data_IF_710315077172
#
_entry.id   IF_710315077172
#
_cell.length_a   1.000
_cell.length_b   1.000
_cell.length_c   1.000
_cell.angle_alpha   90.00
_cell.angle_beta   90.00
_cell.angle_gamma   90.00
#
_symmetry.space_group_name_H-M   'P 1'
#
loop_
_entity.id
_entity.type
_entity.pdbx_description
1 polymer ?
#
# COMPACT_ATOMS: atom_id res chain seq x y z
N UNK A 1 -85.67 -24.02 37.16
CA UNK A 1 -86.90 -24.86 36.37
C UNK A 1 -87.27 -23.45 35.46
N UNK A 2 -87.59 -23.72 34.19
CA UNK A 2 -87.24 -24.91 32.84
C UNK A 2 -85.84 -24.94 32.03
N UNK A 3 -85.73 -25.77 31.29
CA UNK A 3 -84.34 -25.72 31.43
C UNK A 3 -84.45 -25.89 29.39
N UNK A 4 -83.35 -26.59 28.61
CA UNK A 4 -82.74 -25.80 27.58
C UNK A 4 -83.02 -26.38 25.71
N UNK A 5 -81.99 -25.23 25.31
CA UNK A 5 -82.01 -26.68 23.89
C UNK A 5 -80.54 -25.67 23.30
N UNK A 6 -79.79 -26.97 23.00
CA UNK A 6 -79.12 -26.61 22.33
C UNK A 6 -78.91 -26.38 21.00
N UNK A 7 -77.84 -25.73 19.83
CA UNK A 7 -77.59 -25.83 18.74
C UNK A 7 -76.02 -25.89 18.25
N UNK A 8 -75.92 -26.97 17.17
CA UNK A 8 -75.13 -27.60 16.88
C UNK A 8 -73.81 -26.58 16.13
N UNK A 9 -72.36 -27.10 16.25
CA UNK A 9 -71.18 -26.52 15.35
C UNK A 9 -71.38 -26.97 14.03
N UNK A 10 -71.52 -25.69 13.14
CA UNK A 10 -71.58 -25.87 11.28
C UNK A 10 -69.79 -25.95 11.45
N UNK A 11 -69.73 -26.73 10.55
CA UNK A 11 -68.57 -27.44 10.09
C UNK A 11 -67.88 -25.97 9.12
N UNK A 12 -66.12 -25.65 9.11
CA UNK A 12 -65.51 -24.82 8.63
C UNK A 12 -65.96 -25.21 6.99
N UNK A 13 -66.73 -24.19 6.28
CA UNK A 13 -66.86 -24.47 5.04
C UNK A 13 -65.05 -24.02 4.65
N UNK A 14 -64.31 -24.78 3.68
CA UNK A 14 -63.42 -24.30 3.01
C UNK A 14 -63.36 -23.15 1.96
N UNK A 15 -62.76 -22.17 2.37
CA UNK A 15 -62.41 -20.83 1.41
C UNK A 15 -61.32 -21.24 0.50
N UNK A 16 -61.54 -20.84 -0.74
CA UNK A 16 -60.77 -20.89 -2.00
C UNK A 16 -59.97 -20.28 -1.73
N UNK A 17 -58.68 -21.23 -2.61
CA UNK A 17 -56.98 -20.67 -2.51
C UNK A 17 -57.35 -19.28 -3.20
N UNK A 18 -56.30 -18.21 -2.17
CA UNK A 18 -56.48 -16.83 -3.00
C UNK A 18 -55.34 -16.47 -3.73
N UNK A 19 -55.44 -16.26 -4.80
CA UNK A 19 -54.42 -16.16 -6.07
C UNK A 19 -53.43 -15.55 -5.93
N UNK A 20 -51.86 -15.84 -6.32
CA UNK A 20 -50.59 -15.16 -5.70
C UNK A 20 -50.74 -14.01 -6.84
N UNK A 21 -50.04 -13.17 -6.34
CA UNK A 21 -49.02 -11.95 -7.03
C UNK A 21 -48.54 -12.06 -8.20
N UNK A 22 -49.05 -11.77 -9.41
CA UNK A 22 -48.12 -11.78 -10.36
C UNK A 22 -46.50 -11.18 -10.16
N UNK A 23 -45.16 -11.74 -9.97
CA UNK A 23 -44.03 -11.08 -9.99
C UNK A 23 -43.76 -10.06 -11.22
N UNK A 24 -43.66 -9.30 -10.07
CA UNK A 24 -42.66 -7.57 -11.07
C UNK A 24 -41.64 -8.48 -11.73
N UNK A 25 -41.72 -8.01 -12.90
CA UNK A 25 -40.34 -7.64 -13.95
C UNK A 25 -39.22 -7.47 -13.50
N UNK A 26 -38.00 -8.29 -13.27
CA UNK A 26 -37.05 -7.61 -12.83
C UNK A 26 -36.44 -6.69 -14.05
N UNK A 27 -35.40 -5.56 -13.13
CA UNK A 27 -34.86 -4.35 -14.25
C UNK A 27 -33.63 -5.21 -14.97
N UNK A 28 -33.76 -5.09 -16.12
CA UNK A 28 -32.82 -5.38 -17.09
C UNK A 28 -31.26 -5.04 -16.52
N UNK A 29 -30.15 -5.72 -16.81
CA UNK A 29 -28.73 -5.26 -16.30
C UNK A 29 -28.52 -4.25 -17.21
N UNK A 30 -28.15 -2.79 -16.37
CA UNK A 30 -27.15 -1.79 -16.94
C UNK A 30 -25.74 -2.38 -17.52
N UNK A 31 -25.45 -2.25 -18.64
CA UNK A 31 -24.53 -2.70 -19.03
C UNK A 31 -23.41 -2.11 -18.54
N UNK A 32 -22.29 -2.54 -18.07
CA UNK A 32 -21.29 -1.84 -17.64
C UNK A 32 -20.36 -1.56 -18.72
N UNK A 33 -20.13 0.03 -18.80
CA UNK A 33 -18.98 0.30 -19.68
C UNK A 33 -18.12 -0.38 -20.06
N UNK A 34 -17.91 -1.02 -21.18
CA UNK A 34 -16.33 -1.80 -21.62
C UNK A 34 -14.81 -1.05 -20.80
N UNK A 35 -14.26 -1.33 -20.02
CA UNK A 35 -12.87 -0.92 -19.82
C UNK A 35 -12.59 -0.97 -21.44
N UNK A 36 -12.17 0.15 -21.48
CA UNK A 36 -10.35 0.59 -22.21
C UNK A 36 -9.63 -0.62 -22.55
N UNK A 37 -9.55 -1.80 -23.30
CA UNK A 37 -8.71 -2.56 -23.84
C UNK A 37 -7.42 -2.35 -23.22
N UNK A 38 -6.51 -2.58 -21.84
CA UNK A 38 -5.07 -2.35 -21.50
C UNK A 38 -4.54 -2.33 -23.01
N UNK A 39 -3.90 -1.53 -23.24
CA UNK A 39 -2.78 -1.80 -24.54
C UNK A 39 -2.15 -3.29 -23.66
N UNK A 40 -1.57 -4.08 -25.18
CA UNK A 40 -0.96 -5.37 -24.78
C UNK A 40 0.43 -4.65 -24.75
N UNK A 41 0.94 -4.79 -23.68
CA UNK A 41 2.33 -4.07 -23.06
C UNK A 41 3.10 -5.19 -23.66
N UNK A 42 3.26 -4.68 -24.79
CA UNK A 42 4.75 -4.75 -25.77
C UNK A 42 5.75 -5.60 -24.42
N UNK A 43 5.85 -7.22 -24.37
CA UNK A 43 6.52 -7.48 -23.39
C UNK A 43 8.15 -6.79 -22.61
N UNK A 44 7.94 -5.66 -23.24
CA UNK A 44 9.19 -4.83 -22.22
C UNK A 44 9.19 -4.60 -20.23
N UNK A 45 9.58 -5.57 -20.00
CA UNK A 45 9.90 -5.58 -18.40
C UNK A 45 10.98 -4.25 -18.44
N UNK A 46 10.51 -3.07 -17.94
CA UNK A 46 12.01 -2.79 -17.66
C UNK A 46 12.67 -2.64 -16.49
N UNK A 47 13.92 -3.06 -16.60
CA UNK A 47 15.01 -3.20 -15.21
C UNK A 47 14.74 -2.27 -14.03
N UNK A 48 14.60 -1.19 -14.11
CA UNK A 48 14.63 -0.05 -13.33
C UNK A 48 12.84 0.39 -13.19
N UNK A 49 12.97 0.25 -11.64
CA UNK A 49 11.77 0.93 -11.32
C UNK A 49 11.31 2.32 -11.45
N UNK A 50 9.97 2.12 -10.87
CA UNK A 50 9.48 4.13 -11.20
C UNK A 50 10.34 4.99 -10.19
N UNK A 51 10.68 4.49 -9.18
CA UNK A 51 12.47 5.84 -8.62
C UNK A 51 13.50 4.62 -8.35
N UNK A 52 14.29 4.94 -9.53
CA UNK A 52 15.67 4.27 -9.80
C UNK A 52 16.24 4.65 -8.07
N UNK A 53 16.56 3.06 -7.78
CA UNK A 53 17.81 2.96 -6.50
C UNK A 53 18.74 1.50 -6.97
N UNK A 54 19.89 2.27 -6.88
CA UNK A 54 21.07 1.85 -7.64
C UNK A 54 22.17 1.69 -6.11
N UNK A 55 23.59 1.09 -6.20
CA UNK A 55 24.50 1.34 -5.82
C UNK A 55 24.18 1.11 -4.37
N UNK A 56 23.77 -0.07 -3.75
CA UNK A 56 23.09 -0.38 -2.41
C UNK A 56 24.78 -1.10 -1.99
N UNK A 57 24.30 -0.25 -0.63
CA UNK A 57 25.50 -1.11 0.48
C UNK A 57 24.90 -1.47 1.57
N UNK A 58 25.34 -2.77 2.07
CA UNK A 58 26.94 -3.25 2.19
C UNK A 58 26.11 -4.61 1.38
N UNK A 59 27.04 -4.39 -0.12
CA UNK A 59 27.33 -5.47 -1.36
C UNK A 59 28.36 -5.41 -1.67
N UNK A 60 28.45 -7.07 -2.02
CA UNK A 60 29.98 -7.77 -2.30
C UNK A 60 29.85 -7.29 -3.90
N UNK A 61 30.72 -6.53 -4.61
CA UNK A 61 30.94 -6.91 -6.32
C UNK A 61 30.36 -7.97 -7.04
N UNK A 62 29.33 -7.24 -7.79
CA UNK A 62 28.82 -8.74 -8.38
C UNK A 62 27.55 -9.42 -7.95
N UNK A 63 27.19 -8.87 -6.85
CA UNK A 63 26.32 -9.35 -5.38
C UNK A 63 26.87 -10.97 -5.51
N UNK A 64 27.31 -11.45 -5.50
CA UNK A 64 27.88 -12.76 -5.71
C UNK A 64 28.11 -13.53 -4.24
N UNK A 65 28.16 -12.23 -3.56
CA UNK A 65 28.46 -13.47 -2.08
C UNK A 65 27.47 -12.32 -0.85
N UNK A 66 27.05 -13.29 -0.10
CA UNK A 66 26.28 -12.38 0.88
C UNK A 66 27.70 -11.37 1.87
N UNK A 67 27.16 -10.06 1.69
CA UNK A 67 27.89 -9.10 2.80
C UNK A 67 27.63 -10.05 4.41
N UNK A 68 28.70 -9.52 5.60
CA UNK A 68 29.02 -10.31 6.64
C UNK A 68 29.19 -9.38 7.31
N UNK A 69 28.65 -9.52 8.56
CA UNK A 69 28.51 -8.76 9.94
C UNK A 69 28.62 -9.70 11.34
N UNK A 70 28.65 -8.90 12.01
CA UNK A 70 28.58 -9.26 13.55
C UNK A 70 27.18 -9.26 14.18
N UNK A 71 26.81 -10.20 15.28
CA UNK A 71 25.72 -9.69 16.27
C UNK A 71 26.33 -8.68 17.38
N UNK A 72 25.19 -7.91 17.31
CA UNK A 72 25.55 -6.79 17.83
C UNK A 72 25.69 -5.27 16.98
N UNK A 73 26.66 -5.79 15.59
CA UNK A 73 26.93 -4.48 15.02
C UNK A 73 26.37 -3.33 14.38
N UNK A 74 26.83 -2.33 14.14
CA UNK A 74 26.09 -1.43 13.93
C UNK A 74 26.21 -1.07 12.25
N UNK A 75 25.48 -1.52 11.30
CA UNK A 75 25.40 -1.58 9.93
C UNK A 75 25.38 -0.61 8.72
N UNK A 76 26.10 0.16 8.36
CA UNK A 76 25.60 0.87 7.39
C UNK A 76 25.17 0.50 6.38
N UNK A 77 24.29 0.90 5.48
CA UNK A 77 23.12 0.65 4.76
C UNK A 77 22.97 2.20 3.98
N UNK A 78 23.25 2.03 2.50
CA UNK A 78 22.89 2.69 1.66
C UNK A 78 22.76 2.51 0.02
N UNK A 79 22.54 3.01 -0.68
CA UNK A 79 21.66 3.26 -1.65
C UNK A 79 21.54 4.78 -2.25
N UNK A 80 21.44 4.91 -3.77
CA UNK A 80 21.83 5.90 -4.83
C UNK A 80 19.87 6.60 -5.21
N UNK A 81 19.43 7.28 -4.47
CA UNK A 81 18.17 7.31 -5.08
C UNK A 81 17.35 8.55 -5.34
N UNK A 82 16.74 8.48 -6.39
CA UNK A 82 16.61 10.08 -7.17
C UNK A 82 15.47 9.66 -8.39
N UNK A 83 14.62 10.84 -8.64
CA UNK A 83 13.81 10.54 -9.33
C UNK A 83 13.39 11.46 -10.04
N UNK A 84 12.89 11.60 -11.63
CA UNK A 84 12.82 13.20 -12.32
C UNK A 84 11.56 14.33 -11.48
N UNK A 85 11.90 15.23 -11.68
CA UNK A 85 11.54 16.32 -11.27
C UNK A 85 11.92 16.53 -9.82
N UNK A 86 11.26 17.72 -9.14
CA UNK A 86 11.84 18.41 -7.58
C UNK A 86 11.16 17.89 -7.05
N UNK A 87 10.32 17.47 -7.08
CA UNK A 87 9.64 16.70 -5.38
C UNK A 87 10.26 15.37 -4.84
N UNK A 88 9.73 15.87 -3.31
CA UNK A 88 10.87 14.83 -2.70
C UNK A 88 10.56 13.63 -2.39
N UNK A 89 11.11 12.85 -1.98
CA UNK A 89 11.07 11.26 -1.80
C UNK A 89 11.24 10.96 -0.40
N UNK A 90 10.94 9.86 -0.10
CA UNK A 90 10.80 9.33 0.84
C UNK A 90 11.50 7.45 0.69
N UNK A 91 12.26 6.90 1.31
CA UNK A 91 13.16 5.70 1.66
C UNK A 91 13.12 5.02 2.92
N UNK A 92 13.57 3.47 2.86
CA UNK A 92 13.54 3.31 3.44
C UNK A 92 14.45 1.60 3.41
N UNK A 93 15.00 1.28 4.48
CA UNK A 93 15.81 -0.08 4.67
C UNK A 93 14.71 -0.98 4.99
N UNK A 94 14.40 -1.94 4.50
CA UNK A 94 13.69 -3.33 5.19
C UNK A 94 14.69 -4.21 5.58
N UNK A 95 15.13 -4.68 6.71
CA UNK A 95 15.39 -5.84 7.45
C UNK A 95 14.56 -6.71 7.75
N UNK A 96 14.57 -7.93 7.33
CA UNK A 96 14.26 -9.23 7.69
C UNK A 96 15.16 -10.18 8.24
N UNK A 97 14.78 -10.12 9.58
CA UNK A 97 15.66 -11.38 10.66
C UNK A 97 15.55 -12.34 10.04
N UNK A 98 16.71 -13.50 10.86
CA UNK A 98 16.45 -14.86 10.81
C UNK A 98 15.44 -15.59 10.99
N UNK A 99 14.14 -14.46 11.93
CA UNK A 99 12.81 -15.31 12.21
C UNK A 99 11.67 -14.95 11.09
N UNK A 100 11.77 -13.93 10.11
CA UNK A 100 11.47 -13.35 9.73
C UNK A 100 11.09 -12.39 9.82
N UNK A 101 11.04 -11.83 10.91
CA UNK A 101 10.67 -10.30 11.05
C UNK A 101 11.02 -9.38 10.44
N UNK A 102 10.15 -8.29 10.16
CA UNK A 102 10.57 -7.38 9.17
C UNK A 102 10.65 -6.14 9.53
N UNK A 103 11.46 -5.01 9.97
CA UNK A 103 11.58 -3.69 10.48
C UNK A 103 12.15 -2.68 9.28
N UNK A 104 11.38 -1.64 9.42
CA UNK A 104 11.49 -0.54 8.71
C UNK A 104 12.80 0.87 9.48
N UNK A 105 13.68 0.88 8.58
CA UNK A 105 14.48 1.92 9.24
C UNK A 105 14.71 3.32 8.18
N UNK A 106 14.46 4.66 8.27
CA UNK A 106 14.67 5.12 7.71
C UNK A 106 16.00 6.01 7.43
N UNK A 107 15.85 6.41 5.68
CA UNK A 107 16.93 6.72 5.27
C UNK A 107 17.12 8.56 4.88
N UNK A 108 18.14 8.66 5.28
CA UNK A 108 18.54 10.49 5.10
C UNK A 108 19.47 10.59 3.71
N UNK A 109 19.24 11.66 2.84
CA UNK A 109 20.49 12.12 2.64
C UNK A 109 21.95 12.03 3.32
N UNK A 110 22.83 12.03 2.51
CA UNK A 110 24.33 11.72 3.28
C UNK A 110 24.62 13.05 2.77
N UNK A 111 24.39 13.94 3.84
CA UNK A 111 25.13 15.26 4.09
C UNK A 111 26.51 15.16 3.63
N UNK A 112 27.63 14.22 4.05
CA UNK A 112 29.00 14.11 3.56
C UNK A 112 29.33 14.35 2.24
N UNK A 113 27.99 14.09 1.20
CA UNK A 113 28.17 13.60 -0.37
C UNK A 113 26.81 14.83 -1.19
N UNK A 114 27.09 16.18 -0.77
CA UNK A 114 25.63 16.36 -1.11
C UNK A 114 25.66 16.99 -2.81
N UNK A 115 24.53 16.54 -3.37
CA UNK A 115 24.28 16.57 -5.20
C UNK A 115 24.81 15.14 -5.70
N UNK A 116 24.91 14.30 -4.95
CA UNK A 116 25.45 12.53 -5.38
C UNK A 116 24.31 11.84 -5.13
N UNK A 117 22.85 12.00 -4.57
CA UNK A 117 21.89 11.35 -4.23
C UNK A 117 21.91 10.43 -3.50
N UNK A 118 22.89 10.41 -2.63
CA UNK A 118 23.11 9.16 -1.48
C UNK A 118 22.65 9.36 -0.24
N UNK A 119 21.58 8.07 -0.32
CA UNK A 119 21.28 8.16 0.86
C UNK A 119 21.91 7.11 1.91
N UNK A 120 21.56 7.24 3.20
CA UNK A 120 21.95 6.38 4.38
C UNK A 120 21.24 6.21 5.29
N UNK A 121 21.49 4.85 6.04
CA UNK A 121 21.14 4.72 7.09
C UNK A 121 22.17 3.97 7.93
N UNK A 122 21.57 3.73 9.29
CA UNK A 122 22.48 2.64 10.16
C UNK A 122 21.22 1.49 10.83
N UNK A 123 21.82 0.40 11.20
CA UNK A 123 21.13 -0.65 12.14
C UNK A 123 21.52 -1.93 12.55
N UNK A 124 21.30 -2.19 13.98
CA UNK A 124 21.74 -3.24 14.74
C UNK A 124 21.44 -4.07 14.09
N UNK A 125 22.20 -5.34 14.31
CA UNK A 125 21.64 -6.73 13.71
C UNK A 125 21.54 -7.33 15.23
N UNK A 126 20.83 -7.53 15.68
CA UNK A 126 20.64 -8.57 16.90
C UNK A 126 20.69 -9.70 17.22
N UNK A 127 20.45 -10.76 15.86
CA UNK A 127 20.51 -12.02 16.02
C UNK A 127 21.51 -12.74 14.84
N UNK A 128 21.94 -14.03 15.39
CA UNK A 128 22.89 -14.25 14.73
C UNK A 128 21.72 -15.01 13.76
N UNK A 129 22.46 -15.35 12.19
CA UNK A 129 21.60 -15.81 11.42
C UNK A 129 21.96 -15.40 9.95
N UNK A 130 20.69 -15.73 9.21
CA UNK A 130 20.96 -15.06 7.40
C UNK A 130 19.73 -14.01 7.62
N UNK A 131 20.27 -12.71 7.30
CA UNK A 131 19.41 -11.89 7.44
C UNK A 131 19.26 -11.48 5.52
N UNK A 132 17.78 -10.99 5.01
CA UNK A 132 17.90 -10.05 3.62
C UNK A 132 17.44 -9.04 4.27
N UNK A 133 17.89 -8.09 3.09
CA UNK A 133 17.47 -6.82 3.12
C UNK A 133 16.99 -6.25 1.99
N UNK A 134 16.49 -4.94 2.12
CA UNK A 134 15.80 -4.49 0.62
C UNK A 134 15.75 -3.05 0.93
N UNK A 135 15.96 -2.41 -0.01
CA UNK A 135 15.68 -0.44 -0.17
C UNK A 135 14.48 -0.40 -0.33
N UNK A 136 13.62 0.35 -0.05
CA UNK A 136 12.11 0.63 -0.47
C UNK A 136 11.79 2.26 -0.75
N UNK A 137 11.60 2.88 -1.77
CA UNK A 137 11.24 4.36 -1.81
C UNK A 137 9.96 4.33 -2.47
N UNK A 138 9.78 6.17 -2.32
CA UNK A 138 8.45 6.41 -3.02
C UNK A 138 8.02 7.89 -3.03
N UNK A 139 7.60 8.27 -3.89
CA UNK A 139 7.11 9.77 -3.85
C UNK A 139 6.58 10.30 -2.83
N UNK A 140 7.03 11.08 -2.10
CA UNK A 140 6.44 12.10 -1.32
C UNK A 140 5.94 13.20 -1.23
N UNK A 141 4.53 12.92 -1.83
CA UNK A 141 3.61 13.76 -2.30
C UNK A 141 3.34 15.00 -0.97
N UNK A 142 3.12 14.16 0.13
CA UNK A 142 2.71 14.97 1.11
C UNK A 142 4.06 16.17 1.41
N UNK A 143 4.90 15.69 1.71
CA UNK A 143 5.72 16.55 1.88
C UNK A 143 6.38 17.51 0.86
N UNK A 144 6.20 17.00 -0.36
CA UNK A 144 6.44 18.15 -1.38
C UNK A 144 5.05 19.18 -1.02
N UNK A 145 4.36 18.78 -1.05
CA UNK A 145 3.14 19.56 -0.70
C UNK A 145 3.47 20.57 0.83
N UNK A 146 3.72 20.19 1.58
CA UNK A 146 4.08 20.93 2.84
C UNK A 146 5.35 21.93 2.95
N UNK A 147 6.08 21.44 2.30
CA UNK A 147 7.26 22.24 1.99
C UNK A 147 6.74 23.72 0.86
N UNK A 148 5.56 23.32 -0.14
CA UNK A 148 5.83 24.32 -0.99
C UNK A 148 4.65 25.25 -0.48
N UNK A 149 3.83 24.46 0.36
CA UNK A 149 2.66 25.56 1.33
C UNK A 149 3.49 26.48 2.60
N UNK A 150 4.54 26.08 3.00
CA UNK A 150 5.38 26.37 4.08
C UNK A 150 5.80 27.89 3.35
N UNK A 151 5.94 27.99 2.39
CA UNK A 151 6.84 28.60 1.49
C UNK A 151 5.48 30.09 1.03
N UNK A 152 4.70 29.43 0.67
CA UNK A 152 3.79 29.98 -0.30
C UNK A 152 2.53 30.66 0.47
N UNK A 153 2.13 29.95 1.63
CA UNK A 153 1.29 30.49 2.29
C UNK A 153 1.33 31.80 3.10
N UNK A 154 2.74 32.10 3.82
CA UNK A 154 2.83 33.26 4.25
C UNK A 154 3.25 34.22 3.63
N UNK A 155 3.29 34.09 2.18
CA UNK A 155 3.37 34.96 1.05
C UNK A 155 2.47 35.59 0.61
N UNK A 156 1.25 34.79 0.68
CA UNK A 156 -0.39 35.00 0.39
C UNK A 156 -0.69 35.78 1.12
N UNK A 157 -0.28 35.85 2.44
CA UNK A 157 -1.29 37.05 3.65
C UNK A 157 -1.58 38.49 3.93
N UNK A 158 -0.41 38.90 2.75
CA UNK A 158 -0.96 40.26 3.02
C UNK A 158 -1.43 41.09 1.62
N UNK A 159 -2.92 41.02 2.34
CA UNK A 159 -4.12 42.60 1.38
C UNK A 159 -4.81 42.98 2.28
N UNK A 160 -4.57 44.08 3.35
CA UNK A 160 -4.95 44.82 3.90
C UNK A 160 -4.95 46.16 3.98
#
# INVERSE_FOLDING_TARGET
MPEPVASAPSAPRHAAPAAEPTPAAAPAPSAEPAQPAEPEADGYVPVIGRIPILSLTPQIEDDLWPAKSFVHDVVPFGATIFREGHDLIGADVLLTDPTGAVTAHRMSLDATKPGLDRWITTAQLETQGVWTWRVSAWSDDFGTWLHNAEIKVPRASTST
#
